data_IF_391812702528
#
_entry.id   IF_391812702528
#
_cell.length_a   1.000
_cell.length_b   1.000
_cell.length_c   1.000
_cell.angle_alpha   90.00
_cell.angle_beta   90.00
_cell.angle_gamma   90.00
#
_symmetry.space_group_name_H-M   'P 1'
#
loop_
_entity.id
_entity.type
_entity.pdbx_description
1 polymer ?
#
# COMPACT_ATOMS: atom_id res chain seq x y z
N UNK A 1 40.16 5.10 -35.95
CA UNK A 1 39.54 3.70 -36.53
C UNK A 1 39.67 3.09 -35.09
N UNK A 2 39.02 3.80 -34.73
CA UNK A 2 38.45 2.83 -33.46
C UNK A 2 36.82 2.51 -32.95
N UNK A 3 35.84 2.78 -34.04
CA UNK A 3 34.19 2.71 -33.32
C UNK A 3 34.10 1.63 -34.15
N UNK A 4 34.16 0.16 -34.24
CA UNK A 4 34.15 -0.75 -34.69
C UNK A 4 34.10 -2.03 -33.90
N UNK A 5 34.67 -1.57 -32.44
CA UNK A 5 34.90 -3.31 -31.93
C UNK A 5 34.13 -3.30 -30.62
N UNK A 6 33.05 -1.96 -30.36
CA UNK A 6 31.81 -2.34 -29.37
C UNK A 6 30.43 -3.44 -29.88
N UNK A 7 30.37 -3.98 -31.08
CA UNK A 7 28.93 -4.19 -31.86
C UNK A 7 29.17 -6.15 -32.35
N UNK A 8 29.74 -6.68 -31.42
CA UNK A 8 29.31 -7.97 -31.71
C UNK A 8 29.32 -8.81 -30.16
N UNK A 9 28.57 -8.15 -29.70
CA UNK A 9 27.45 -8.76 -28.50
C UNK A 9 26.15 -9.49 -29.32
N UNK A 10 26.50 -10.55 -30.13
CA UNK A 10 25.28 -10.66 -30.45
C UNK A 10 23.90 -10.76 -30.01
N UNK A 11 23.04 -9.90 -30.55
CA UNK A 11 21.53 -9.18 -30.48
C UNK A 11 20.86 -10.55 -29.73
N UNK A 12 21.13 -11.34 -28.49
CA UNK A 12 20.08 -12.03 -27.85
C UNK A 12 18.74 -11.73 -27.43
N UNK A 13 18.02 -12.17 -28.54
CA UNK A 13 16.65 -12.12 -28.61
C UNK A 13 16.49 -11.87 -27.07
N UNK A 14 15.60 -10.49 -26.48
CA UNK A 14 15.01 -10.38 -25.53
C UNK A 14 14.19 -11.37 -24.98
N UNK A 15 13.94 -11.67 -23.92
CA UNK A 15 12.99 -12.99 -23.14
C UNK A 15 11.37 -12.80 -23.77
N UNK A 16 10.42 -13.38 -23.91
CA UNK A 16 9.43 -13.44 -24.24
C UNK A 16 8.51 -12.38 -23.13
N UNK A 17 7.47 -11.71 -23.70
CA UNK A 17 6.52 -11.33 -22.57
C UNK A 17 5.99 -12.30 -21.85
N UNK A 18 5.45 -13.14 -20.99
CA UNK A 18 4.68 -13.83 -20.24
C UNK A 18 3.40 -13.37 -20.24
N UNK A 19 2.27 -14.30 -20.06
CA UNK A 19 0.78 -13.86 -20.01
C UNK A 19 0.44 -12.84 -18.50
N UNK A 20 1.34 -13.36 -17.54
CA UNK A 20 1.16 -12.32 -16.41
C UNK A 20 1.61 -10.84 -16.45
N UNK A 21 3.08 -11.02 -16.95
CA UNK A 21 3.61 -9.77 -17.49
C UNK A 21 2.79 -8.86 -18.19
N UNK A 22 2.25 -9.74 -19.25
CA UNK A 22 1.61 -8.98 -20.25
C UNK A 22 0.26 -8.48 -19.24
N UNK A 23 -0.30 -9.02 -18.99
CA UNK A 23 -1.31 -8.48 -17.55
C UNK A 23 -1.25 -7.42 -17.12
N UNK A 24 0.16 -7.55 -16.31
CA UNK A 24 0.64 -6.70 -15.10
C UNK A 24 0.22 -5.05 -16.18
N UNK A 25 1.16 -5.53 -17.40
CA UNK A 25 1.30 -4.39 -18.28
C UNK A 25 0.32 -3.65 -18.41
N UNK A 26 -0.66 -3.95 -18.86
CA UNK A 26 -2.15 -3.83 -19.27
C UNK A 26 -3.08 -2.81 -18.54
N UNK A 27 -2.71 -3.46 -16.56
CA UNK A 27 -3.44 -2.95 -15.71
C UNK A 27 -2.73 -1.67 -15.75
N UNK A 28 -1.19 -1.95 -15.76
CA UNK A 28 -0.44 -0.10 -15.50
C UNK A 28 -0.91 0.82 -16.53
N UNK A 29 -0.63 0.28 -17.47
CA UNK A 29 -1.20 1.18 -18.57
C UNK A 29 -2.97 1.60 -18.64
N UNK A 30 -3.85 0.95 -18.42
CA UNK A 30 -4.82 1.62 -17.78
C UNK A 30 -5.12 2.49 -16.83
N UNK A 31 -4.79 2.26 -15.69
CA UNK A 31 -4.24 3.19 -14.47
C UNK A 31 -3.97 4.53 -14.88
N UNK A 32 -2.57 5.05 -15.82
CA UNK A 32 -2.26 5.86 -16.25
C UNK A 32 -2.92 6.23 -17.86
N UNK A 33 -3.71 6.00 -18.41
CA UNK A 33 -4.53 6.18 -19.42
C UNK A 33 -5.20 7.79 -19.70
N UNK A 34 -5.70 8.27 -18.75
CA UNK A 34 -5.90 9.70 -18.83
C UNK A 34 -4.84 10.32 -19.15
N UNK A 35 -3.52 10.27 -19.15
CA UNK A 35 -2.03 11.02 -19.65
C UNK A 35 -1.99 10.68 -20.25
N UNK A 36 -1.61 9.10 -21.01
CA UNK A 36 -1.15 8.28 -21.64
C UNK A 36 -1.58 8.83 -23.40
N UNK A 37 -3.45 8.71 -23.24
CA UNK A 37 -3.98 9.02 -23.98
C UNK A 37 -4.60 10.41 -24.56
N UNK A 38 -3.64 11.54 -23.73
CA UNK A 38 -3.93 12.70 -24.23
C UNK A 38 -3.34 12.85 -25.29
N UNK A 39 -4.79 13.94 -26.47
CA UNK A 39 -4.21 14.40 -27.96
C UNK A 39 -3.36 15.00 -28.03
N UNK A 40 -3.35 16.22 -26.96
CA UNK A 40 -2.02 16.88 -27.06
C UNK A 40 -0.46 16.79 -27.11
N UNK A 41 0.27 17.78 -27.96
CA UNK A 41 1.22 17.34 -28.48
C UNK A 41 2.07 18.34 -27.79
N UNK A 42 2.14 19.10 -27.12
CA UNK A 42 2.53 20.25 -26.11
C UNK A 42 4.10 19.79 -25.60
N UNK A 43 5.06 20.38 -25.43
CA UNK A 43 6.43 19.76 -24.84
C UNK A 43 6.03 19.30 -23.16
N UNK A 44 5.53 19.88 -22.22
CA UNK A 44 4.62 19.31 -21.24
C UNK A 44 4.11 18.00 -21.11
N UNK A 45 2.38 17.96 -22.02
CA UNK A 45 2.21 16.86 -22.11
C UNK A 45 2.98 15.98 -22.34
N UNK A 46 4.39 15.89 -23.62
CA UNK A 46 4.64 15.39 -24.01
C UNK A 46 5.99 14.44 -22.87
N UNK A 47 6.39 15.20 -22.01
CA UNK A 47 7.37 15.41 -20.76
C UNK A 47 6.33 14.18 -19.67
N UNK A 48 4.91 14.83 -19.71
CA UNK A 48 4.42 14.31 -18.57
C UNK A 48 4.21 12.49 -19.28
N UNK A 49 3.95 12.54 -20.59
CA UNK A 49 3.55 11.12 -20.87
C UNK A 49 4.79 10.14 -21.07
N UNK A 50 6.05 10.94 -20.98
CA UNK A 50 7.71 9.91 -20.85
C UNK A 50 8.02 9.63 -19.51
N UNK A 51 7.40 10.54 -18.53
CA UNK A 51 7.47 10.54 -17.02
C UNK A 51 7.10 9.39 -16.29
N UNK A 52 5.43 9.95 -16.76
CA UNK A 52 4.28 8.37 -17.01
C UNK A 52 5.03 6.68 -17.31
N UNK A 53 5.70 6.56 -18.36
CA UNK A 53 5.91 5.33 -18.90
C UNK A 53 7.10 5.31 -17.98
N UNK A 54 8.26 5.94 -16.94
CA UNK A 54 9.30 5.34 -16.40
C UNK A 54 8.55 5.10 -15.03
N UNK A 55 7.68 5.68 -14.79
CA UNK A 55 6.88 5.35 -13.53
C UNK A 55 5.98 3.96 -13.77
N UNK A 56 5.68 3.57 -14.84
CA UNK A 56 5.45 2.07 -15.17
C UNK A 56 6.66 1.17 -15.34
N UNK A 57 7.56 1.52 -15.64
CA UNK A 57 8.83 0.63 -15.60
C UNK A 57 9.01 0.57 -14.21
N UNK A 58 8.97 1.86 -13.12
CA UNK A 58 9.04 1.23 -12.19
C UNK A 58 8.64 0.49 -11.10
N UNK A 59 7.32 0.79 -11.24
CA UNK A 59 6.29 -0.36 -10.77
C UNK A 59 6.26 -1.56 -11.46
N UNK A 60 6.36 -1.68 -13.04
CA UNK A 60 6.58 -3.16 -13.62
C UNK A 60 7.88 -4.00 -13.04
N UNK A 61 8.79 -3.36 -13.34
CA UNK A 61 9.78 -3.58 -12.42
C UNK A 61 10.21 -3.90 -10.78
N UNK A 62 9.33 -3.45 -10.06
CA UNK A 62 9.10 -4.18 -8.86
C UNK A 62 7.94 -5.11 -8.64
N UNK A 63 7.68 -5.21 -9.80
CA UNK A 63 6.28 -6.78 -9.39
C UNK A 63 6.79 -7.48 -10.53
N UNK A 64 7.74 -7.47 -11.19
CA UNK A 64 8.61 -8.37 -12.24
C UNK A 64 9.48 -9.14 -11.34
N UNK A 65 9.28 -10.85 -11.59
CA UNK A 65 10.79 -11.84 -10.63
C UNK A 65 11.81 -12.01 -11.95
N UNK A 66 11.87 -11.92 -13.04
CA UNK A 66 12.86 -12.69 -13.64
C UNK A 66 13.77 -11.26 -14.93
N UNK A 67 13.15 -10.53 -15.42
CA UNK A 67 13.57 -10.12 -15.65
C UNK A 67 13.61 -8.49 -15.85
N UNK A 68 14.35 -7.44 -16.47
CA UNK A 68 14.14 -5.90 -16.39
C UNK A 68 13.57 -5.42 -17.63
N UNK A 69 12.63 -4.56 -17.45
CA UNK A 69 12.39 -4.29 -18.94
C UNK A 69 12.02 -2.53 -18.89
N UNK A 70 12.97 -2.24 -20.01
CA UNK A 70 13.23 -0.61 -19.25
C UNK A 70 11.87 -0.22 -20.49
N UNK A 71 11.18 1.31 -20.58
CA UNK A 71 10.05 1.61 -20.80
C UNK A 71 9.75 1.99 -21.98
N UNK A 72 10.81 1.50 -22.83
CA UNK A 72 10.72 1.81 -24.31
C UNK A 72 10.39 0.12 -24.70
N UNK A 73 10.68 -0.78 -24.24
CA UNK A 73 10.26 -2.21 -24.09
C UNK A 73 8.83 -2.12 -24.13
N UNK A 74 8.03 -1.81 -23.16
CA UNK A 74 7.14 -1.72 -22.34
C UNK A 74 6.29 -0.68 -23.40
N UNK A 75 6.51 0.29 -23.36
CA UNK A 75 5.83 0.77 -24.45
C UNK A 75 5.54 -0.23 -26.04
N UNK A 76 7.13 -0.40 -26.52
CA UNK A 76 6.78 -0.91 -27.62
C UNK A 76 5.93 -2.17 -27.74
N UNK A 77 5.84 -3.36 -26.47
CA UNK A 77 5.14 -4.33 -26.55
C UNK A 77 3.53 -3.69 -26.61
N UNK A 78 2.89 -2.78 -25.59
CA UNK A 78 1.85 -2.44 -25.50
C UNK A 78 0.99 -1.97 -26.89
N UNK A 79 2.11 -1.15 -28.17
CA UNK A 79 1.50 -0.50 -29.17
C UNK A 79 1.42 -1.56 -30.21
N UNK A 80 2.50 -2.84 -29.98
CA UNK A 80 2.49 -4.05 -31.13
C UNK A 80 1.24 -4.77 -30.71
N UNK A 81 0.47 -4.74 -29.06
CA UNK A 81 -0.35 -5.74 -28.42
C UNK A 81 -1.57 -5.12 -29.16
N UNK A 82 -1.70 -3.76 -28.74
CA UNK A 82 -2.81 -3.12 -29.40
C UNK A 82 -3.33 -2.76 -30.75
N UNK A 83 -2.55 -2.90 -31.53
CA UNK A 83 -2.20 -2.95 -33.00
C UNK A 83 -3.12 -4.42 -33.24
N UNK A 84 -2.67 -5.73 -32.44
CA UNK A 84 -2.83 -6.89 -32.74
C UNK A 84 -4.20 -6.72 -32.78
N UNK A 85 -4.99 -6.22 -31.68
CA UNK A 85 -6.30 -6.58 -30.95
C UNK A 85 -6.75 -5.18 -32.09
N UNK A 86 -6.76 -3.86 -32.54
CA UNK A 86 -7.30 -3.20 -33.71
C UNK A 86 -7.64 -4.45 -34.71
N UNK A 87 -6.63 -5.15 -34.99
CA UNK A 87 -6.78 -5.63 -36.46
C UNK A 87 -7.67 -6.83 -36.32
N UNK A 88 -7.75 -7.68 -35.28
CA UNK A 88 -8.70 -8.96 -34.26
C UNK A 88 -10.30 -8.46 -34.62
N UNK A 89 -10.37 -7.07 -34.24
CA UNK A 89 -11.68 -6.26 -34.29
C UNK A 89 -12.05 -6.11 -35.49
N UNK A 90 -11.20 -5.41 -36.67
CA UNK A 90 -11.82 -5.35 -37.90
C UNK A 90 -12.22 -6.98 -39.26
N UNK A 91 -11.18 -7.72 -38.58
CA UNK A 91 -11.06 -9.19 -38.88
C UNK A 91 -12.70 -9.58 -38.43
N UNK A 92 -13.20 -9.39 -37.18
CA UNK A 92 -14.31 -10.07 -36.36
C UNK A 92 -15.65 -9.23 -36.65
N UNK A 93 -15.88 -8.08 -37.54
CA UNK A 93 -16.83 -7.16 -37.41
C UNK A 93 -17.30 -6.63 -36.44
N UNK A 94 -16.65 -6.81 -35.72
CA UNK A 94 -17.49 -6.20 -34.42
C UNK A 94 -16.88 -4.67 -33.74
N UNK A 95 -18.12 -3.99 -33.97
CA UNK A 95 -17.88 -2.51 -33.43
C UNK A 95 -17.90 -2.28 -32.25
N UNK A 96 -16.68 -2.35 -31.41
CA UNK A 96 -16.69 -2.38 -29.75
C UNK A 96 -15.57 -0.74 -29.95
N UNK A 97 -15.90 -0.11 -28.79
CA UNK A 97 -15.33 0.90 -28.26
C UNK A 97 -13.60 0.93 -28.51
N UNK A 98 -12.69 1.48 -28.92
CA UNK A 98 -11.16 1.31 -28.71
C UNK A 98 -10.38 1.45 -27.16
N UNK A 99 -11.12 2.26 -26.84
CA UNK A 99 -10.84 1.59 -25.26
C UNK A 99 -11.11 0.71 -24.15
N UNK A 100 -12.35 -0.05 -24.80
CA UNK A 100 -12.80 -0.66 -24.01
C UNK A 100 -12.12 -2.52 -24.58
N UNK A 101 -11.39 -2.32 -25.29
CA UNK A 101 -10.64 -3.97 -25.09
C UNK A 101 -9.77 -4.23 -24.01
N UNK A 102 -8.94 -3.43 -23.09
CA UNK A 102 -8.30 -3.19 -22.58
C UNK A 102 -8.67 -4.44 -21.36
N UNK A 103 -10.00 -4.25 -21.00
CA UNK A 103 -10.49 -4.72 -19.96
C UNK A 103 -11.10 -6.29 -20.14
N UNK A 104 -11.43 -6.40 -21.29
CA UNK A 104 -12.02 -7.14 -22.28
C UNK A 104 -10.72 -8.51 -22.26
N UNK A 105 -9.55 -7.98 -22.24
CA UNK A 105 -8.50 -8.41 -22.40
C UNK A 105 -7.85 -8.79 -20.89
N UNK A 106 -7.49 -8.20 -20.11
CA UNK A 106 -7.37 -8.34 -18.94
C UNK A 106 -8.01 -9.82 -17.70
N UNK A 107 -9.52 -9.34 -18.63
CA UNK A 107 -10.96 -10.42 -17.93
C UNK A 107 -10.49 -11.95 -19.06
N UNK A 108 -9.82 -11.95 -20.20
CA UNK A 108 -9.80 -13.12 -20.88
C UNK A 108 -8.19 -13.89 -20.16
N UNK A 109 -7.00 -12.79 -20.43
CA UNK A 109 -5.79 -13.74 -19.12
C UNK A 109 -5.92 -14.24 -17.79
N UNK A 110 -6.85 -13.73 -17.12
CA UNK A 110 -7.39 -13.92 -15.52
C UNK A 110 -8.24 -15.11 -15.92
N UNK A 111 -8.89 -15.29 -16.75
CA UNK A 111 -9.86 -16.63 -17.38
C UNK A 111 -9.32 -18.07 -17.26
N UNK A 112 -7.98 -17.50 -18.31
CA UNK A 112 -7.02 -18.30 -19.09
C UNK A 112 -6.20 -19.15 -17.92
N UNK A 113 -5.98 -17.74 -17.45
CA UNK A 113 -4.87 -18.45 -15.96
C UNK A 113 -5.69 -19.52 -14.61
N UNK A 114 -6.89 -19.05 -14.69
CA UNK A 114 -7.26 -20.12 -13.45
C UNK A 114 -8.04 -21.12 -14.29
N UNK A 115 -8.05 -21.53 -15.51
CA UNK A 115 -8.43 -22.89 -16.06
C UNK A 115 -7.17 -23.73 -16.13
N UNK A 116 -6.03 -22.77 -16.45
CA UNK A 116 -4.62 -23.48 -16.42
C UNK A 116 -4.57 -23.93 -14.60
N UNK A 117 -5.10 -23.38 -13.87
CA UNK A 117 -4.34 -23.80 -12.58
C UNK A 117 -5.51 -25.10 -12.20
N UNK A 118 -6.77 -25.65 -12.58
CA UNK A 118 -7.39 -26.87 -12.28
C UNK A 118 -7.41 -28.09 -13.54
N UNK A 119 -6.41 -28.08 -14.19
CA UNK A 119 -6.20 -29.09 -15.04
C UNK A 119 -5.00 -30.28 -14.83
N UNK A 120 -5.26 -30.31 -13.03
CA UNK A 120 -4.39 -31.04 -12.66
C UNK A 120 -5.29 -32.72 -13.04
N UNK A 121 -4.71 -33.80 -13.52
CA UNK A 121 -5.54 -34.87 -13.40
C UNK A 121 -5.63 -35.46 -11.77
N UNK A 122 -6.84 -36.24 -11.48
CA UNK A 122 -7.46 -36.23 -9.98
C UNK A 122 -6.03 -37.53 -9.66
N UNK A 123 -5.53 -36.92 -8.24
CA UNK A 123 -4.75 -38.15 -8.10
C UNK A 123 -4.99 -38.82 -7.16
N UNK A 124 -5.13 -40.32 -7.61
CA UNK A 124 -5.71 -41.22 -7.26
C UNK A 124 -4.97 -41.40 -5.70
N UNK A 125 -5.59 -40.50 -4.84
CA UNK A 125 -5.10 -40.63 -3.03
C UNK A 125 -5.92 -41.90 -2.60
N UNK A 126 -5.41 -42.96 -2.53
CA UNK A 126 -5.69 -44.19 -2.21
C UNK A 126 -6.26 -43.55 -0.43
N UNK A 127 -7.95 -43.95 -0.69
CA UNK A 127 -8.62 -43.89 0.80
C UNK A 127 -8.46 -44.43 1.69
N UNK A 128 -7.16 -43.66 2.83
CA UNK A 128 -6.70 -44.24 3.55
C UNK A 128 -7.85 -43.64 5.01
N UNK A 129 -8.26 -44.97 5.27
CA UNK A 129 -9.52 -44.84 6.56
C UNK A 129 -9.25 -44.17 7.45
N UNK A 130 -9.00 -42.62 7.92
CA UNK A 130 -8.75 -42.46 9.13
C UNK A 130 -10.04 -42.98 10.64
N UNK A 131 -9.74 -43.86 11.23
CA UNK A 131 -10.67 -43.84 12.32
C UNK A 131 -10.65 -43.38 13.05
N UNK A 132 -11.63 -42.62 13.86
CA UNK A 132 -12.25 -41.76 14.33
C UNK A 132 -11.38 -42.01 16.16
N UNK A 133 -10.83 -41.13 17.02
CA UNK A 133 -10.49 -41.67 18.02
C UNK A 133 -10.97 -40.21 18.78
N UNK A 134 -11.48 -40.15 19.41
CA UNK A 134 -11.58 -39.28 21.07
C UNK A 134 -11.26 -37.98 21.02
N UNK A 135 -12.35 -37.15 20.78
CA UNK A 135 -12.85 -36.34 22.44
C UNK A 135 -11.64 -36.42 22.99
N UNK A 136 -11.20 -35.00 23.17
CA UNK A 136 -10.31 -34.29 24.57
C UNK A 136 -10.99 -32.64 24.88
N UNK A 137 -11.93 -32.78 25.67
CA UNK A 137 -12.27 -31.22 26.13
C UNK A 137 -10.67 -30.96 26.68
N UNK A 138 -10.10 -29.55 26.13
CA UNK A 138 -8.54 -29.28 26.32
C UNK A 138 -9.23 -27.80 26.73
N UNK A 139 -8.59 -27.31 28.21
CA UNK A 139 -9.08 -26.29 28.52
C UNK A 139 -8.88 -24.24 27.69
N UNK A 140 -9.59 -23.78 27.68
CA UNK A 140 -9.29 -21.97 27.88
C UNK A 140 -8.19 -21.95 28.76
N UNK A 141 -7.20 -22.07 28.18
CA UNK A 141 -6.17 -21.45 28.83
C UNK A 141 -6.30 -19.70 28.94
N UNK A 142 -6.81 -19.00 29.97
CA UNK A 142 -6.41 -17.07 30.02
C UNK A 142 -5.29 -17.13 29.74
N UNK A 143 -4.86 -16.38 28.34
CA UNK A 143 -4.01 -15.53 28.06
C UNK A 143 -3.58 -14.30 28.76
N UNK A 144 -4.08 -13.82 30.03
CA UNK A 144 -3.12 -12.69 30.88
C UNK A 144 -2.13 -11.85 30.03
N UNK A 145 -1.89 -11.14 29.02
CA UNK A 145 -1.08 -9.55 29.37
C UNK A 145 -0.37 -9.48 29.82
N UNK A 146 1.10 -9.58 29.42
CA UNK A 146 2.53 -9.26 29.38
C UNK A 146 2.61 -7.76 28.86
N UNK A 147 2.67 -6.96 30.25
CA UNK A 147 2.80 -5.59 30.06
C UNK A 147 4.23 -5.83 29.42
N UNK A 148 4.72 -5.64 28.49
CA UNK A 148 6.06 -5.42 28.48
C UNK A 148 6.67 -4.09 28.73
N UNK A 149 7.13 -3.43 29.89
CA UNK A 149 7.69 -2.55 30.03
C UNK A 149 8.46 -1.52 29.05
N UNK A 150 8.16 -0.56 29.48
CA UNK A 150 8.62 0.99 29.05
C UNK A 150 10.23 0.60 29.43
N UNK A 151 11.29 0.72 28.12
CA UNK A 151 12.48 1.12 28.48
C UNK A 151 12.55 2.40 28.23
N UNK A 152 13.11 3.32 29.35
CA UNK A 152 13.33 4.36 29.03
C UNK A 152 14.94 4.51 29.13
N UNK A 153 15.94 4.42 28.14
CA UNK A 153 17.33 4.75 27.78
C UNK A 153 17.17 6.31 27.54
N UNK A 154 17.32 6.39 28.71
CA UNK A 154 18.08 8.18 29.25
C UNK A 154 19.65 7.79 28.91
N UNK A 155 19.93 8.54 28.02
CA UNK A 155 21.69 8.98 28.05
C UNK A 155 21.78 10.31 27.71
N UNK A 156 21.53 11.34 28.61
CA UNK A 156 22.26 11.78 28.99
C UNK A 156 23.66 12.07 28.38
N UNK A 157 25.21 13.59 28.58
CA UNK A 157 26.11 13.40 28.21
C UNK A 157 26.89 13.46 27.41
N UNK A 158 28.02 14.44 27.21
CA UNK A 158 28.47 15.95 27.62
C UNK A 158 28.69 16.80 26.57
N UNK A 159 28.53 17.82 27.68
CA UNK A 159 29.13 19.05 27.07
C UNK A 159 30.96 18.73 27.15
N UNK A 160 32.12 19.33 26.75
CA UNK A 160 32.81 20.15 27.25
C UNK A 160 33.44 20.99 26.20
N UNK A 161 34.15 21.69 27.09
CA UNK A 161 34.83 23.32 26.46
C UNK A 161 35.48 23.43 25.61
N UNK A 162 35.88 24.38 24.86
CA UNK A 162 37.44 25.10 24.62
C UNK A 162 38.13 25.75 25.68
N UNK A 163 39.52 26.15 25.76
CA UNK A 163 40.25 26.54 26.40
C UNK A 163 41.62 25.65 26.19
N UNK A 164 43.06 26.16 25.99
CA UNK A 164 43.72 27.55 25.15
C UNK A 164 44.83 27.18 25.80
N UNK A 165 45.92 27.86 25.05
CA UNK A 165 47.04 28.27 24.71
C UNK A 165 48.12 27.05 25.03
N UNK A 166 49.22 27.30 25.16
CA UNK A 166 49.80 27.99 24.20
C UNK A 166 51.79 27.17 24.11
N UNK A 167 52.14 27.26 22.86
CA UNK A 167 53.88 26.75 22.77
C UNK A 167 54.39 27.34 21.75
N UNK A 168 54.76 28.50 21.28
CA UNK A 168 55.81 28.61 20.29
C UNK A 168 57.17 27.93 20.54
N UNK A 169 57.24 27.13 19.09
CA UNK A 169 58.50 26.77 18.70
C UNK A 169 59.38 26.92 17.32
N UNK A 170 59.44 27.86 16.51
CA UNK A 170 60.29 29.13 15.92
C UNK A 170 61.06 27.55 14.90
N UNK A 171 60.98 26.94 13.97
CA UNK A 171 62.43 26.40 13.90
C UNK A 171 62.20 26.46 12.07
N UNK A 172 63.15 27.67 11.83
CA UNK A 172 63.59 28.51 10.34
C UNK A 172 64.01 27.03 9.95
N UNK A 173 63.70 26.81 8.26
CA UNK A 173 64.37 26.03 7.19
C UNK A 173 64.00 27.20 6.12
N UNK A 174 64.50 28.13 5.66
CA UNK A 174 65.08 28.12 4.58
C UNK A 174 63.80 27.97 2.96
N UNK A 175 63.98 29.24 2.20
CA UNK A 175 63.05 29.08 1.12
C UNK A 175 63.67 28.84 0.03
N UNK A 176 64.04 27.42 -0.16
CA UNK A 176 64.52 26.65 -1.15
C UNK A 176 63.22 26.43 -2.20
N UNK A 177 63.39 27.51 -3.42
CA UNK A 177 62.07 28.02 -4.08
C UNK A 177 61.94 26.23 -5.35
N UNK A 178 61.90 25.13 -4.65
CA UNK A 178 62.00 24.08 -5.01
C UNK A 178 60.61 24.32 -6.50
N UNK A 179 60.74 24.69 -7.62
CA UNK A 179 59.61 25.05 -8.52
C UNK A 179 58.94 23.22 -8.89
N UNK A 180 58.12 23.21 -7.71
CA UNK A 180 57.85 21.74 -8.28
C UNK A 180 56.27 21.58 -9.22
N UNK A 181 57.20 21.59 -10.47
CA UNK A 181 56.16 20.99 -11.76
C UNK A 181 55.09 19.85 -11.15
N UNK A 182 54.83 19.72 -9.94
CA UNK A 182 53.74 18.51 -9.69
C UNK A 182 52.64 18.61 -10.03
N UNK A 183 52.46 18.29 -11.62
CA UNK A 183 51.23 17.79 -12.15
C UNK A 183 50.00 18.15 -11.46
N UNK A 184 49.69 19.69 -12.00
CA UNK A 184 48.13 20.18 -11.89
C UNK A 184 47.06 19.23 -12.23
N UNK A 185 47.03 18.20 -12.73
CA UNK A 185 46.04 17.34 -12.83
C UNK A 185 45.72 16.32 -11.41
N UNK A 186 46.61 16.22 -10.46
CA UNK A 186 46.31 15.55 -8.75
C UNK A 186 45.35 16.19 -8.36
N UNK A 187 45.16 17.74 -8.51
CA UNK A 187 44.72 18.44 -7.47
C UNK A 187 43.04 18.24 -8.01
N UNK A 188 42.98 18.39 -9.33
CA UNK A 188 42.06 18.29 -10.09
C UNK A 188 40.91 17.27 -9.76
N UNK A 189 41.76 15.70 -9.66
CA UNK A 189 40.58 14.61 -9.20
C UNK A 189 40.26 14.57 -7.90
N UNK A 190 41.27 14.75 -7.07
CA UNK A 190 40.85 15.60 -5.81
C UNK A 190 39.58 16.09 -5.12
N UNK A 191 39.77 16.92 -5.79
CA UNK A 191 38.20 18.08 -6.43
C UNK A 191 37.33 17.26 -6.23
N UNK A 192 37.43 16.38 -7.36
CA UNK A 192 36.04 15.73 -8.19
C UNK A 192 35.68 13.98 -7.45
N UNK A 193 36.40 13.73 -6.81
CA UNK A 193 36.70 12.81 -5.51
C UNK A 193 35.86 13.49 -4.49
N UNK A 194 35.97 14.32 -4.21
CA UNK A 194 35.43 15.40 -2.90
C UNK A 194 33.88 15.75 -3.09
N UNK A 195 33.72 16.38 -4.48
CA UNK A 195 32.46 16.44 -4.81
C UNK A 195 32.07 15.20 -4.97
N UNK A 196 32.26 13.93 -5.46
CA UNK A 196 31.51 13.15 -5.52
C UNK A 196 30.57 12.70 -4.37
N UNK A 197 31.78 12.09 -3.32
CA UNK A 197 31.18 11.72 -1.59
C UNK A 197 30.79 12.65 -1.55
N UNK A 198 30.37 14.12 -1.52
CA UNK A 198 29.74 15.41 -0.73
C UNK A 198 28.25 15.24 -1.28
N UNK A 199 28.65 14.53 -2.76
CA UNK A 199 26.62 14.27 -3.56
C UNK A 199 26.69 13.00 -3.07
N UNK A 200 27.27 11.70 -2.82
CA UNK A 200 26.27 10.78 -2.24
C UNK A 200 26.11 10.75 -0.47
N UNK A 201 26.71 11.62 -0.06
CA UNK A 201 26.46 11.80 1.65
C UNK A 201 25.31 12.92 1.91
N UNK A 202 25.04 13.47 0.80
CA UNK A 202 23.86 14.18 0.70
C UNK A 202 22.73 13.50 0.31
N UNK A 203 22.48 12.40 -0.71
CA UNK A 203 21.53 12.16 -0.75
C UNK A 203 21.10 10.80 -0.08
N UNK A 204 22.12 10.17 0.73
CA UNK A 204 22.44 9.65 1.79
C UNK A 204 21.12 10.02 3.11
N UNK A 205 21.85 11.31 3.54
CA UNK A 205 20.83 12.43 4.62
C UNK A 205 19.43 12.08 3.84
N UNK A 206 19.34 12.52 2.60
CA UNK A 206 18.10 12.70 2.02
C UNK A 206 16.87 11.54 2.18
N UNK A 207 17.38 10.34 1.68
CA UNK A 207 17.13 9.11 2.04
C UNK A 207 16.66 8.67 3.58
N UNK A 208 17.43 8.68 4.24
CA UNK A 208 17.70 8.62 5.85
C UNK A 208 16.18 9.67 5.96
N UNK A 209 16.16 10.82 5.93
CA UNK A 209 14.81 12.07 6.24
C UNK A 209 13.98 11.42 5.47
N UNK A 210 13.83 10.97 4.56
CA UNK A 210 12.71 10.37 3.54
C UNK A 210 12.14 9.17 4.58
N UNK A 211 12.83 8.55 5.00
CA UNK A 211 12.74 7.12 5.58
C UNK A 211 11.67 7.70 7.29
N UNK A 212 12.24 8.76 7.63
CA UNK A 212 12.36 8.79 8.76
C UNK A 212 10.20 9.76 8.97
N UNK A 213 10.41 10.26 7.94
CA UNK A 213 9.16 11.27 7.60
C UNK A 213 7.82 9.81 7.10
N UNK A 214 8.51 9.02 6.58
CA UNK A 214 7.52 7.80 6.23
C UNK A 214 7.14 7.00 7.51
N UNK A 215 8.13 7.00 8.60
CA UNK A 215 7.35 6.28 9.79
C UNK A 215 6.95 7.06 10.48
N UNK A 216 7.45 8.49 10.90
CA UNK A 216 6.25 9.53 11.91
C UNK A 216 4.99 9.31 10.79
N UNK A 217 4.65 9.34 9.79
CA UNK A 217 3.32 9.28 8.97
C UNK A 217 2.79 8.20 8.98
N UNK A 218 3.10 7.22 9.01
CA UNK A 218 3.00 5.08 9.59
C UNK A 218 1.86 5.18 10.48
N UNK A 219 2.76 5.94 12.04
CA UNK A 219 2.77 5.87 13.19
C UNK A 219 1.81 7.01 13.79
N UNK A 220 1.54 7.98 13.09
CA UNK A 220 0.06 8.97 13.31
C UNK A 220 -0.46 8.32 12.47
N UNK A 221 -0.99 8.14 10.97
CA UNK A 221 -2.16 7.21 10.43
C UNK A 221 -2.67 5.78 11.39
N UNK A 222 -1.48 5.50 12.27
CA UNK A 222 -1.94 3.91 13.15
C UNK A 222 -2.79 4.53 14.20
N UNK A 223 -2.29 5.55 14.46
CA UNK A 223 -2.68 6.14 16.05
C UNK A 223 -4.47 6.82 15.65
N UNK A 224 -4.43 7.68 14.68
CA UNK A 224 -5.88 8.00 14.30
C UNK A 224 -6.84 6.67 14.15
N UNK A 225 -5.95 5.89 13.56
CA UNK A 225 -7.20 4.50 13.27
C UNK A 225 -7.55 3.89 14.46
N UNK A 226 -6.84 3.75 15.52
CA UNK A 226 -6.67 3.49 16.84
C UNK A 226 -8.39 4.62 17.55
N UNK A 227 -7.86 5.43 17.79
CA UNK A 227 -8.65 7.16 18.08
C UNK A 227 -10.21 6.83 17.61
N UNK A 228 -10.33 6.42 15.90
CA UNK A 228 -11.46 6.32 15.13
C UNK A 228 -12.24 5.13 15.76
N UNK A 229 -11.41 4.02 15.96
CA UNK A 229 -11.80 2.92 16.31
C UNK A 229 -12.40 2.38 17.71
N UNK A 230 -12.16 3.91 18.57
CA UNK A 230 -12.62 3.95 20.06
C UNK A 230 -13.69 4.93 19.58
N UNK A 231 -13.90 5.59 18.80
CA UNK A 231 -15.30 6.51 18.91
C UNK A 231 -16.12 5.59 18.19
N UNK A 232 -15.93 4.98 17.03
CA UNK A 232 -17.13 4.26 16.56
C UNK A 232 -17.48 2.94 17.73
N UNK A 233 -16.61 2.45 18.74
CA UNK A 233 -17.25 1.66 19.64
C UNK A 233 -18.32 2.28 20.84
N UNK A 234 -17.66 3.92 21.02
CA UNK A 234 -18.68 4.30 22.02
C UNK A 234 -19.59 4.80 21.46
N UNK A 235 -19.61 5.62 20.38
CA UNK A 235 -21.14 5.59 19.34
C UNK A 235 -22.28 4.01 19.44
N UNK A 236 -21.11 2.95 19.45
CA UNK A 236 -21.87 2.04 19.41
C UNK A 236 -22.86 1.93 20.73
N UNK A 237 -22.26 1.62 21.61
CA UNK A 237 -22.50 1.85 23.25
C UNK A 237 -23.46 2.88 23.56
N UNK A 238 -23.58 3.91 22.93
CA UNK A 238 -24.61 5.07 22.86
C UNK A 238 -25.88 4.66 22.34
N UNK A 239 -25.71 4.50 21.23
CA UNK A 239 -27.01 3.79 20.47
C UNK A 239 -27.59 2.57 21.38
N UNK A 240 -26.77 2.05 22.03
CA UNK A 240 -27.38 0.46 22.41
C UNK A 240 -28.00 1.17 23.66
N UNK A 241 -27.28 1.92 24.71
CA UNK A 241 -27.66 2.94 25.65
C UNK A 241 -29.27 3.53 25.44
N UNK A 242 -29.54 4.15 24.77
CA UNK A 242 -30.75 5.19 23.90
C UNK A 242 -31.78 3.87 23.78
N UNK A 243 -31.27 2.99 22.88
CA UNK A 243 -32.14 2.25 22.75
C UNK A 243 -32.62 1.44 24.03
N UNK A 244 -32.28 0.76 24.92
CA UNK A 244 -32.46 0.20 25.78
C UNK A 244 -33.26 1.28 26.64
N UNK A 245 -32.97 2.21 27.21
CA UNK A 245 -33.66 3.52 27.93
C UNK A 245 -35.39 3.73 27.21
N UNK A 246 -35.35 3.45 25.59
CA UNK A 246 -36.04 3.71 25.00
C UNK A 246 -37.44 2.01 25.55
N UNK A 247 -36.94 1.44 25.22
CA UNK A 247 -37.79 0.26 25.49
C UNK A 247 -38.26 0.39 26.94
N UNK A 248 -37.38 0.99 27.96
CA UNK A 248 -37.97 0.56 29.10
C UNK A 248 -38.94 1.56 29.30
N UNK A 249 -38.82 2.84 29.04
CA UNK A 249 -39.81 4.39 28.93
C UNK A 249 -41.10 3.55 28.47
N UNK A 250 -41.19 2.99 26.89
CA UNK A 250 -42.14 2.07 26.08
C UNK A 250 -43.23 1.21 27.60
N UNK A 251 -42.34 0.09 27.94
CA UNK A 251 -43.05 -1.01 28.91
C UNK A 251 -43.79 0.11 30.08
N UNK A 252 -42.76 1.04 30.53
CA UNK A 252 -43.57 1.85 31.78
C UNK A 252 -44.49 2.32 31.90
N UNK A 253 -44.91 3.23 29.97
CA UNK A 253 -46.22 3.23 29.72
C UNK A 253 -47.22 2.67 29.27
N UNK A 254 -46.78 1.41 28.97
CA UNK A 254 -48.07 0.37 28.88
C UNK A 254 -48.18 0.04 30.52
N UNK A 255 -47.64 -0.54 30.91
CA UNK A 255 -47.57 -0.65 32.38
C UNK A 255 -49.00 0.54 32.84
N UNK A 256 -48.96 1.41 32.89
CA UNK A 256 -49.21 2.46 33.53
C UNK A 256 -50.42 2.75 32.58
N UNK A 257 -51.09 2.40 31.51
CA UNK A 257 -52.03 2.46 30.83
C UNK A 257 -53.29 1.13 31.14
N UNK A 258 -52.12 -0.18 31.33
CA UNK A 258 -52.68 -1.29 31.87
C UNK A 258 -53.24 -1.19 33.60
N UNK A 259 -52.87 -0.16 34.31
CA UNK A 259 -52.92 0.16 35.38
C UNK A 259 -54.14 1.22 35.25
N UNK A 260 -54.14 2.14 34.59
CA UNK A 260 -55.37 2.70 34.48
C UNK A 260 -56.80 2.25 33.37
N UNK A 261 -56.86 1.26 32.98
CA UNK A 261 -57.62 0.05 32.77
C UNK A 261 -57.96 -0.57 33.49
N UNK A 262 -57.24 -1.21 34.75
CA UNK A 262 -58.00 -1.65 35.69
C UNK A 262 -58.55 -1.17 36.29
N UNK A 263 -58.42 0.17 36.92
CA UNK A 263 -59.13 1.20 37.98
C UNK A 263 -60.40 1.22 37.15
N UNK A 264 -60.44 1.32 36.00
CA UNK A 264 -62.02 1.78 35.18
C UNK A 264 -62.94 0.79 35.36
N UNK A 265 -62.08 -0.85 35.46
CA UNK A 265 -62.90 -1.95 35.02
C UNK A 265 -63.41 -2.35 36.48
N UNK A 266 -62.77 -1.72 37.79
CA UNK A 266 -62.77 -1.80 39.26
C UNK A 266 -63.78 -1.33 39.52
N UNK A 267 -64.54 0.14 38.99
CA UNK A 267 -65.14 1.29 39.23
C UNK A 267 -66.57 0.86 38.54
N UNK A 268 -66.63 0.21 37.19
CA UNK A 268 -67.51 -0.05 36.31
C UNK A 268 -68.38 -1.45 37.60
N UNK A 269 -67.84 -2.35 38.01
CA UNK A 269 -67.83 -3.21 38.20
C UNK A 269 -68.33 -2.90 39.72
N UNK A 270 -67.69 -2.03 40.70
CA UNK A 270 -68.35 -1.45 41.86
C UNK A 270 -70.02 -0.83 41.48
N UNK A 271 -69.82 -0.16 40.23
CA UNK A 271 -71.39 -0.02 40.37
C UNK A 271 -72.42 -0.43 39.58
N UNK A 272 -71.99 -1.80 38.94
CA UNK A 272 -72.92 -2.67 38.43
C UNK A 272 -73.46 -3.20 39.89
N UNK A 273 -72.38 -3.69 40.78
CA UNK A 273 -73.28 -4.25 42.42
C UNK A 273 -74.40 -3.14 42.99
N UNK A 274 -73.77 -1.98 43.31
CA UNK A 274 -74.51 -1.06 43.48
C UNK A 274 -76.04 -0.87 42.93
N UNK A 275 -76.11 -1.20 41.44
CA UNK A 275 -76.86 -1.23 40.67
C UNK A 275 -77.61 -2.19 40.88
N UNK A 276 -77.96 -3.65 41.04
CA UNK A 276 -78.07 -4.60 41.51
C UNK A 276 -78.87 -4.61 42.56
N UNK A 277 -77.88 -4.45 43.61
CA UNK A 277 -78.59 -4.29 45.04
C UNK A 277 -79.28 -3.15 45.07
N UNK A 278 -80.20 -1.87 44.29
CA UNK A 278 -80.97 -1.34 44.03
C UNK A 278 -81.88 -1.79 43.49
N UNK A 279 -81.96 -2.96 42.18
CA UNK A 279 -82.95 -3.29 41.58
C UNK A 279 -83.91 -4.66 42.40
N UNK A 280 -83.26 -5.29 43.54
CA UNK A 280 -83.38 -6.31 44.00
C UNK A 280 -83.81 -5.83 45.60
#
# INVERSE_FOLDING_TARGET
>A
MEDCYNNIEKRRRSSNFSRIELMLLLKLVKKFTPILNNRKTDAISNTAKAQCWLKIEQIFNSHSFETYRSWSHLKKKYENHKKVKKQQFIDNGKEQDPNQWIDTEISNIFQEIKDESCSSPPFDVPEVKMENTSSVEGDVVDMESRDDDEFALNKETQKNPGQKDDDEVASFNDPTIQLNLGTDYDTYEDCRLQFLKEEFQVKLRQMQKKHELELKLMKEAHLQKMDLQRAEHELELDIKKKTIEQKLSIERSEHEIKLKLLEVELRNKKRDIYVFKRTC
#
